data_IF_270847439459
#
_entry.id   IF_270847439459
#
_cell.length_a   1.000
_cell.length_b   1.000
_cell.length_c   1.000
_cell.angle_alpha   90.00
_cell.angle_beta   90.00
_cell.angle_gamma   90.00
#
_symmetry.space_group_name_H-M   'P 1'
#
loop_
_entity.id
_entity.type
_entity.pdbx_description
1 polymer ?
#
# COMPACT_ATOMS: atom_id res chain seq x y z
N UNK A 1 -19.87 4.96 2.00
CA UNK A 1 -18.46 4.10 1.84
C UNK A 1 -17.63 4.60 1.47
N UNK A 2 -17.84 5.16 -0.18
CA UNK A 2 -17.00 6.48 -0.74
C UNK A 2 -16.69 7.58 0.54
N UNK A 3 -17.07 8.02 1.03
CA UNK A 3 -16.98 9.39 2.04
C UNK A 3 -15.75 8.03 3.14
N UNK A 4 -15.88 7.45 3.26
CA UNK A 4 -15.05 7.13 4.37
C UNK A 4 -13.81 6.65 4.16
N UNK A 5 -13.59 5.75 2.81
CA UNK A 5 -12.30 5.76 1.62
C UNK A 5 -11.78 6.89 1.15
N UNK A 6 -12.17 8.15 1.59
CA UNK A 6 -11.59 9.84 1.17
C UNK A 6 -11.63 10.32 2.49
N UNK A 7 -11.95 9.95 3.57
CA UNK A 7 -11.10 10.24 5.13
C UNK A 7 -10.29 9.66 5.13
N UNK A 8 -10.36 8.19 5.18
CA UNK A 8 -8.79 7.73 5.22
C UNK A 8 -7.78 8.39 4.23
N UNK A 9 -7.89 8.77 2.72
CA UNK A 9 -6.65 9.18 1.83
C UNK A 9 -6.50 10.40 2.72
N UNK A 10 -7.45 11.38 3.32
CA UNK A 10 -7.12 12.61 3.70
C UNK A 10 -6.53 12.34 5.18
N UNK A 11 -6.56 11.54 6.02
CA UNK A 11 -5.96 11.22 6.80
C UNK A 11 -4.96 10.89 6.28
N UNK A 12 -4.38 9.74 5.55
CA UNK A 12 -2.95 9.64 5.13
C UNK A 12 -2.83 10.38 5.21
N UNK A 13 -2.61 11.26 3.92
CA UNK A 13 -2.49 12.47 3.52
C UNK A 13 -1.52 13.73 4.29
N UNK A 14 -3.15 13.97 5.56
CA UNK A 14 -2.03 14.69 6.79
C UNK A 14 -1.45 14.22 7.56
N UNK A 15 -0.83 13.00 7.67
CA UNK A 15 -0.12 12.35 8.39
C UNK A 15 1.21 12.98 8.44
N UNK A 16 1.81 13.47 9.42
CA UNK A 16 2.92 14.34 9.91
C UNK A 16 3.86 12.49 10.31
N UNK A 17 4.68 12.49 9.31
CA UNK A 17 6.12 11.08 9.11
C UNK A 17 7.31 11.79 9.93
N UNK A 18 7.98 10.85 10.42
CA UNK A 18 9.88 11.03 10.65
C UNK A 18 10.55 11.15 9.22
N UNK A 19 11.70 11.80 9.83
CA UNK A 19 12.36 12.34 8.40
C UNK A 19 13.06 10.69 7.92
N UNK A 20 12.49 10.01 8.73
CA UNK A 20 12.98 8.05 8.22
C UNK A 20 11.94 7.54 7.69
N UNK A 21 10.84 8.25 7.73
CA UNK A 21 9.41 7.49 7.19
C UNK A 21 8.93 8.49 6.31
N UNK A 22 9.17 7.98 4.73
CA UNK A 22 8.80 8.77 3.39
C UNK A 22 7.28 8.42 3.29
N UNK A 23 6.49 9.40 3.51
CA UNK A 23 4.72 9.40 3.33
C UNK A 23 4.71 9.74 1.65
N UNK A 24 3.91 8.68 1.07
CA UNK A 24 3.56 8.97 -0.09
C UNK A 24 2.26 9.91 -0.57
N UNK A 25 1.59 9.95 0.18
CA UNK A 25 0.51 10.94 0.31
C UNK A 25 0.68 12.29 0.26
N UNK A 26 1.41 12.78 0.83
CA UNK A 26 2.27 14.48 0.71
C UNK A 26 3.71 14.67 0.61
N UNK A 27 4.46 13.59 0.60
CA UNK A 27 5.99 13.74 0.12
C UNK A 27 6.02 13.78 -1.33
N UNK A 28 6.81 15.11 -1.41
CA UNK A 28 7.94 14.54 -3.04
C UNK A 28 9.38 14.40 -2.89
N UNK A 29 9.70 13.22 -3.75
CA UNK A 29 10.92 12.69 -3.68
C UNK A 29 11.35 13.58 -5.02
N UNK A 30 12.36 14.68 -5.01
CA UNK A 30 12.62 15.97 -5.84
C UNK A 30 13.04 15.61 -7.19
N UNK A 31 14.13 14.29 -6.92
CA UNK A 31 14.76 13.62 -8.06
C UNK A 31 13.96 12.81 -9.07
N UNK A 32 12.72 12.19 -8.33
CA UNK A 32 12.09 11.29 -9.21
C UNK A 32 10.73 11.27 -9.20
N UNK A 33 9.86 12.31 -8.46
CA UNK A 33 8.71 12.93 -8.34
C UNK A 33 8.32 13.87 -9.30
N UNK A 34 7.19 14.01 -9.95
CA UNK A 34 6.77 14.96 -10.73
C UNK A 34 5.71 15.94 -9.43
N UNK A 35 5.67 17.00 -9.32
CA UNK A 35 5.55 17.79 -9.04
C UNK A 35 4.08 17.70 -8.24
N UNK A 36 2.79 17.03 -8.81
CA UNK A 36 1.72 17.00 -8.34
C UNK A 36 1.62 14.82 -7.44
N UNK A 37 2.81 14.53 -7.72
CA UNK A 37 2.63 13.15 -7.03
C UNK A 37 2.63 12.77 -6.67
N UNK A 38 2.25 13.77 -4.99
CA UNK A 38 1.41 13.13 -3.82
C UNK A 38 -0.32 12.94 -4.39
N UNK A 39 -1.04 13.88 -4.78
CA UNK A 39 -1.85 14.05 -5.10
C UNK A 39 -2.30 12.65 -6.20
N UNK A 40 -1.53 12.47 -7.44
CA UNK A 40 -1.62 10.63 -8.14
C UNK A 40 -1.82 9.97 -7.28
N UNK A 41 -0.66 9.83 -6.48
CA UNK A 41 -0.77 8.16 -5.66
C UNK A 41 -2.03 8.24 -4.58
N UNK A 42 -2.50 9.54 -3.81
CA UNK A 42 -4.34 9.39 -3.64
C UNK A 42 -5.21 8.99 -4.61
N UNK A 43 -4.74 9.38 -5.89
CA UNK A 43 -6.27 9.09 -6.73
C UNK A 43 -5.91 7.54 -7.39
N UNK A 44 -4.72 7.01 -6.91
CA UNK A 44 -4.54 5.91 -7.49
C UNK A 44 -5.09 4.84 -6.01
N UNK A 45 -4.40 5.34 -5.11
CA UNK A 45 -4.96 4.78 -4.06
C UNK A 45 -6.78 4.45 -3.65
N UNK A 46 -7.34 5.48 -3.95
CA UNK A 46 -8.97 5.41 -4.09
C UNK A 46 -9.03 4.77 -5.47
N UNK A 47 -8.57 4.58 -6.31
CA UNK A 47 -9.56 4.01 -7.47
C UNK A 47 -9.06 2.16 -6.95
N UNK A 48 -8.22 1.72 -6.30
CA UNK A 48 -7.87 0.79 -5.98
C UNK A 48 -8.86 0.20 -4.72
N UNK A 49 -8.90 0.99 -3.70
CA UNK A 49 -10.05 1.23 -2.69
C UNK A 49 -11.39 0.96 -3.29
N UNK A 50 -12.05 1.57 -3.85
CA UNK A 50 -13.17 1.66 -4.62
C UNK A 50 -13.14 0.53 -4.98
N UNK A 51 -12.61 -0.04 -5.92
CA UNK A 51 -12.99 -1.40 -6.57
C UNK A 51 -13.00 -2.36 -5.74
N UNK A 52 -12.48 -1.93 -4.34
CA UNK A 52 -12.77 -3.56 -3.76
C UNK A 52 -13.65 -3.37 -2.91
N UNK A 53 -14.32 -2.33 -2.65
CA UNK A 53 -15.48 -2.10 -2.12
C UNK A 53 -16.64 -2.59 -3.13
N UNK A 54 -16.62 -2.30 -4.21
CA UNK A 54 -17.15 -2.83 -5.29
C UNK A 54 -17.73 -4.31 -5.13
N UNK A 55 -16.18 -4.87 -5.48
CA UNK A 55 -16.01 -6.28 -5.36
C UNK A 55 -16.34 -6.94 -3.99
N UNK A 56 -16.58 -6.54 -3.33
CA UNK A 56 -17.66 -6.60 -1.87
C UNK A 56 -16.28 -7.96 -1.38
N UNK A 57 -14.96 -7.97 -1.52
CA UNK A 57 -14.27 -8.67 -0.63
C UNK A 57 -14.39 -8.85 0.88
N UNK A 58 -14.12 -9.92 1.07
CA UNK A 58 -13.80 -10.17 2.69
C UNK A 58 -12.46 -10.63 2.94
N UNK A 59 -11.28 -10.69 2.70
CA UNK A 59 -10.46 -11.18 2.77
C UNK A 59 -9.24 -10.32 2.16
N UNK A 60 -8.23 -9.83 3.51
CA UNK A 60 -7.02 -9.02 3.27
C UNK A 60 -5.63 -9.72 3.22
N UNK A 61 -4.94 -9.28 2.23
CA UNK A 61 -3.75 -9.68 2.47
C UNK A 61 -2.70 -8.72 3.13
N UNK A 62 -2.02 -8.80 4.50
CA UNK A 62 -1.55 -8.05 5.06
C UNK A 62 -0.15 -7.75 5.08
N UNK A 63 0.99 -6.68 4.30
CA UNK A 63 2.20 -6.85 4.36
C UNK A 63 2.79 -5.80 5.31
N UNK A 64 4.34 -6.33 5.69
CA UNK A 64 4.44 -5.20 6.67
C UNK A 64 4.65 -4.24 5.98
N UNK A 65 5.43 -3.58 5.04
CA UNK A 65 5.94 -2.12 5.55
C UNK A 65 5.88 -2.05 3.21
N UNK A 66 5.57 -0.59 2.94
CA UNK A 66 5.72 0.01 1.72
C UNK A 66 6.68 0.01 1.10
N UNK A 67 6.84 -0.52 -0.29
CA UNK A 67 8.14 -0.93 -0.84
C UNK A 67 8.83 0.28 -1.69
N UNK A 68 10.28 0.25 -1.74
CA UNK A 68 10.80 1.35 -2.43
C UNK A 68 10.44 1.48 -4.10
N UNK A 69 10.14 0.38 -4.57
CA UNK A 69 9.96 0.43 -6.18
C UNK A 69 8.26 0.20 -6.27
N UNK A 70 7.93 0.17 -5.34
CA UNK A 70 6.15 0.01 -5.49
C UNK A 70 5.26 1.12 -4.60
N UNK A 71 4.93 0.26 -3.60
CA UNK A 71 3.69 1.54 -2.48
C UNK A 71 4.39 2.54 -2.51
N UNK A 72 5.72 3.23 -2.21
CA UNK A 72 6.23 4.31 -2.06
C UNK A 72 5.85 5.39 -3.93
N UNK A 73 5.94 4.64 -4.84
CA UNK A 73 6.41 5.20 -6.04
C UNK A 73 4.79 5.72 -6.58
N UNK A 74 3.80 4.57 -6.19
CA UNK A 74 2.43 3.99 -6.70
C UNK A 74 1.54 4.58 -5.73
N UNK A 75 1.30 4.84 -4.69
CA UNK A 75 0.65 4.59 -3.59
C UNK A 75 -0.54 3.73 -3.16
N UNK A 76 -0.34 2.70 -3.93
CA UNK A 76 -1.04 1.26 -3.86
C UNK A 76 -0.25 0.13 -3.57
N UNK A 77 -0.70 -0.39 -2.02
CA UNK A 77 0.03 -1.52 -1.29
C UNK A 77 0.44 -2.44 -2.19
N UNK A 78 1.31 -2.55 -1.99
CA UNK A 78 1.98 -3.85 -3.06
C UNK A 78 2.11 -3.63 -4.86
N UNK A 79 1.93 -2.34 -5.38
CA UNK A 79 1.85 -2.33 -6.35
C UNK A 79 3.17 -1.52 -7.28
N UNK A 80 4.07 -2.01 -8.14
CA UNK A 80 4.74 -1.21 -8.41
C UNK A 80 4.51 -0.79 -10.32
N UNK A 81 4.93 0.22 -10.45
CA UNK A 81 4.56 1.38 -11.22
C UNK A 81 4.30 0.03 -13.03
N UNK A 82 5.29 -0.99 -13.03
CA UNK A 82 5.41 -1.80 -13.67
C UNK A 82 4.67 -3.02 -14.13
N UNK A 83 3.70 -2.69 -13.03
CA UNK A 83 2.49 -3.95 -12.83
C UNK A 83 1.10 -3.28 -12.82
N UNK A 84 1.23 -2.25 -13.00
CA UNK A 84 0.16 -1.68 -13.26
C UNK A 84 -1.14 -1.84 -14.44
N UNK A 85 -1.23 -2.61 -15.48
CA UNK A 85 -1.68 -2.56 -16.44
C UNK A 85 -2.18 -4.61 -16.33
N UNK A 86 -1.41 -4.86 -15.29
CA UNK A 86 -1.64 -6.59 -14.60
C UNK A 86 -2.62 -6.17 -13.67
N UNK A 87 -2.53 -5.51 -12.72
CA UNK A 87 -3.13 -4.92 -11.44
C UNK A 87 -4.58 -4.52 -12.00
N UNK A 88 -4.87 -3.51 -13.00
CA UNK A 88 -5.93 -2.99 -13.35
C UNK A 88 -6.57 -4.07 -14.27
N UNK A 89 -5.67 -5.14 -15.03
CA UNK A 89 -6.96 -6.44 -15.60
C UNK A 89 -7.36 -7.37 -14.44
N UNK A 90 -6.15 -7.38 -13.18
CA UNK A 90 -6.74 -8.68 -12.71
C UNK A 90 -7.65 -8.05 -11.86
N UNK A 91 -7.85 -6.96 -11.63
CA UNK A 91 -9.09 -6.44 -10.59
C UNK A 91 -10.37 -5.42 -11.53
N UNK A 92 -9.89 -5.93 -12.80
CA UNK A 92 -11.43 -5.33 -13.77
C UNK A 92 -11.39 -3.75 -13.51
N UNK A 93 -10.53 -2.73 -13.45
CA UNK A 93 -10.38 -1.16 -13.27
C UNK A 93 -11.42 -0.83 -15.19
N UNK A 94 -12.28 0.25 -14.04
CA UNK A 94 -12.52 1.35 -15.18
C UNK A 94 -11.87 2.18 -15.81
N UNK A 95 -10.94 3.14 -14.35
CA UNK A 95 -9.86 3.95 -14.20
C UNK A 95 -8.42 3.61 -14.53
N UNK A 96 -7.25 4.27 -15.25
CA UNK A 96 -6.63 3.31 -15.43
C UNK A 96 -6.04 4.66 -14.30
N UNK A 97 -4.41 3.68 -13.76
CA UNK A 97 -3.16 4.09 -12.77
C UNK A 97 -2.76 5.80 -13.06
N UNK A 98 -2.60 6.44 -12.43
CA UNK A 98 -1.54 7.07 -13.10
C UNK A 98 -0.34 7.25 -12.42
N UNK A 99 0.83 7.56 -13.18
CA UNK A 99 2.70 7.67 -13.25
C UNK A 99 2.83 9.21 -12.13
N UNK A 100 2.78 9.09 -11.12
CA UNK A 100 3.41 9.81 -10.25
C UNK A 100 4.95 10.24 -9.79
N UNK A 101 5.55 10.08 -11.39
CA UNK A 101 7.71 9.68 -11.52
C UNK A 101 8.01 10.10 -12.73
N UNK A 102 8.95 11.23 -12.61
CA UNK A 102 9.74 10.92 -14.19
C UNK A 102 9.67 10.19 -14.95
N UNK A 103 9.53 10.36 -16.22
CA UNK A 103 9.98 9.38 -17.50
C UNK A 103 10.74 8.56 -17.10
N UNK A 104 10.98 7.30 -16.97
CA UNK A 104 11.79 6.06 -16.97
C UNK A 104 12.62 6.03 -15.92
N UNK A 105 12.24 6.32 -14.77
CA UNK A 105 13.16 6.58 -13.58
C UNK A 105 12.64 5.30 -12.50
N UNK A 106 11.64 4.12 -13.11
CA UNK A 106 11.98 3.42 -12.74
C UNK A 106 12.18 2.02 -13.42
N UNK A 107 13.87 1.59 -13.82
CA UNK A 107 13.76 0.35 -14.69
C UNK A 107 13.60 -0.68 -13.47
N UNK A 108 13.90 -0.60 -12.37
CA UNK A 108 13.62 -1.59 -11.21
C UNK A 108 12.75 -2.61 -11.05
N UNK A 109 12.72 -3.48 -10.92
CA UNK A 109 10.77 -4.32 -11.35
C UNK A 109 11.07 -4.50 -9.56
N UNK A 110 10.04 -4.41 -9.11
CA UNK A 110 9.45 -4.91 -8.06
C UNK A 110 8.38 -5.83 -7.49
N UNK A 111 9.97 -6.94 -8.09
CA UNK A 111 9.61 -8.44 -8.18
C UNK A 111 9.12 -9.08 -6.93
N UNK A 112 8.46 -8.52 -5.67
CA UNK A 112 7.56 -9.15 -4.94
C UNK A 112 5.81 -8.57 -5.16
N UNK A 113 6.39 -7.32 -5.74
CA UNK A 113 4.64 -6.90 -6.38
C UNK A 113 4.51 -8.08 -7.62
N UNK A 114 5.33 -8.30 -8.55
CA UNK A 114 5.32 -8.80 -9.46
C UNK A 114 4.84 -10.42 -9.41
N UNK A 115 5.53 -11.26 -8.46
CA UNK A 115 5.02 -12.55 -8.53
C UNK A 115 3.60 -12.83 -7.45
N UNK A 116 3.50 -11.31 -6.67
CA UNK A 116 2.08 -11.35 -5.64
C UNK A 116 1.25 -11.07 -6.99
N UNK A 117 0.55 -10.39 -8.00
CA UNK A 117 0.15 -10.05 -8.82
C UNK A 117 -0.15 -10.70 -10.11
N UNK A 118 0.97 -11.86 -10.16
CA UNK A 118 0.48 -12.54 -11.24
C UNK A 118 -0.01 -14.23 -10.45
N UNK A 119 -0.12 -14.14 -9.02
CA UNK A 119 -0.61 -14.73 -7.73
C UNK A 119 -2.11 -14.90 -7.84
N UNK A 120 -2.53 -13.10 -7.73
CA UNK A 120 -3.72 -13.17 -7.59
C UNK A 120 -4.61 -12.68 -8.98
N UNK A 121 -3.87 -12.66 -9.85
CA UNK A 121 -4.71 -12.97 -11.51
C UNK A 121 -5.05 -14.25 -12.08
N UNK A 122 -4.75 -15.35 -10.78
CA UNK A 122 -5.44 -16.30 -10.77
C UNK A 122 -6.56 -16.82 -10.17
N UNK A 123 -7.09 -15.91 -9.38
CA UNK A 123 -8.33 -15.56 -8.47
C UNK A 123 -9.38 -14.81 -8.94
N UNK A 124 -10.63 -15.52 -9.04
CA UNK A 124 -11.75 -14.77 -9.22
C UNK A 124 -12.33 -13.56 -8.38
N UNK A 125 -12.15 -13.18 -7.52
CA UNK A 125 -12.06 -12.43 -6.42
C UNK A 125 -10.75 -12.24 -5.68
N UNK A 126 -9.83 -11.04 -6.26
CA UNK A 126 -8.52 -11.04 -5.25
C UNK A 126 -8.68 -10.46 -3.71
N UNK A 127 -8.02 -10.73 -2.99
CA UNK A 127 -8.35 -10.52 -2.19
C UNK A 127 -7.64 -8.80 -1.79
N UNK A 128 -7.77 -8.03 -1.11
CA UNK A 128 -7.45 -6.53 -0.66
C UNK A 128 -6.32 -6.88 0.09
N UNK A 129 -5.27 -6.07 -0.81
CA UNK A 129 -3.80 -5.97 -0.20
C UNK A 129 -3.49 -4.58 0.38
N UNK A 130 -2.64 -4.97 1.58
CA UNK A 130 -2.38 -3.50 2.54
C UNK A 130 -1.16 -3.90 3.25
N UNK A 131 -0.42 -2.52 3.28
CA UNK A 131 0.88 -2.72 4.48
C UNK A 131 0.55 -2.18 5.54
N UNK A 132 0.73 -2.67 6.76
CA UNK A 132 0.66 -2.41 7.94
C UNK A 132 1.08 -1.00 8.47
N UNK A 133 2.53 -0.59 7.96
CA UNK A 133 2.83 0.49 7.29
C UNK A 133 2.87 0.76 6.35
N UNK A 134 1.91 2.27 6.17
CA UNK A 134 1.76 2.43 4.38
C UNK A 134 2.61 3.42 4.20
N UNK A 135 3.62 4.19 5.27
CA UNK A 135 4.29 4.49 5.10
C UNK A 135 5.49 4.09 4.42
N UNK A 136 6.94 4.42 3.72
CA UNK A 136 7.95 3.78 3.16
C UNK A 136 9.18 3.94 4.19
N UNK A 137 9.47 3.10 5.22
CA UNK A 137 10.80 2.97 6.16
C UNK A 137 12.14 3.44 5.34
N UNK A 138 13.28 4.20 5.44
CA UNK A 138 14.41 4.68 4.83
C UNK A 138 15.41 4.55 5.39
N UNK A 139 16.54 4.87 5.34
CA UNK A 139 17.62 5.05 5.92
C UNK A 139 17.39 6.81 6.37
N UNK A 140 18.15 7.28 7.20
CA UNK A 140 18.36 8.81 7.08
C UNK A 140 19.17 9.27 6.16
N UNK A 141 20.12 8.77 5.83
CA UNK A 141 20.44 9.49 4.47
C UNK A 141 20.61 8.70 3.35
N UNK A 142 19.97 7.54 2.95
CA UNK A 142 19.87 7.10 1.68
C UNK A 142 18.28 6.96 1.74
N UNK A 143 17.29 7.72 0.57
CA UNK A 143 16.22 7.20 0.75
C UNK A 143 15.83 5.98 0.03
N UNK A 144 16.73 5.47 -1.08
CA UNK A 144 17.16 3.72 -1.56
C UNK A 144 16.98 2.66 -0.96
N UNK A 145 17.44 3.13 0.65
CA UNK A 145 18.11 1.84 1.49
C UNK A 145 16.82 1.91 2.36
N UNK A 146 15.48 0.39 2.41
CA UNK A 146 14.80 0.29 3.22
C UNK A 146 15.19 -0.35 4.56
N UNK A 147 15.16 0.09 5.58
CA UNK A 147 15.01 0.31 6.91
C UNK A 147 13.72 -0.96 7.78
N UNK A 148 14.30 -1.71 8.88
CA UNK A 148 13.15 -2.19 9.25
C UNK A 148 12.68 -1.24 10.45
N UNK A 149 11.29 -1.26 10.23
CA UNK A 149 10.20 -0.40 11.39
C UNK A 149 10.49 -0.49 13.05
N UNK A 150 10.21 0.14 13.54
CA UNK A 150 10.74 -0.08 14.69
C UNK A 150 9.17 -0.32 15.40
N UNK A 151 8.73 -0.75 16.50
CA UNK A 151 8.05 -1.58 17.12
C UNK A 151 6.50 -0.42 17.43
N UNK A 152 7.64 1.01 17.68
CA UNK A 152 6.09 2.23 18.14
C UNK A 152 5.78 2.38 16.88
N UNK A 153 6.47 2.53 15.61
CA UNK A 153 5.49 2.86 14.33
C UNK A 153 4.98 2.00 14.15
N UNK A 154 4.80 1.22 14.43
CA UNK A 154 3.31 -0.14 14.06
C UNK A 154 2.43 0.56 14.92
N UNK A 155 2.38 0.67 16.26
CA UNK A 155 1.64 1.25 17.04
C UNK A 155 1.27 2.28 17.31
N UNK A 156 1.45 3.61 16.67
CA UNK A 156 1.80 4.85 16.33
C UNK A 156 0.79 5.24 14.53
N UNK A 157 0.75 3.71 13.91
CA UNK A 157 -0.23 3.69 12.75
C UNK A 157 -1.10 2.67 12.49
N UNK A 158 -1.15 2.31 13.50
CA UNK A 158 -1.98 1.18 13.73
C UNK A 158 -3.07 1.26 12.94
N UNK A 159 -4.09 2.20 13.33
CA UNK A 159 -5.16 3.30 13.28
C UNK A 159 -5.49 3.39 11.49
N UNK A 160 -4.70 3.19 10.84
CA UNK A 160 -4.91 3.27 9.44
C UNK A 160 -5.44 1.56 8.64
N UNK A 161 -4.33 0.91 9.36
CA UNK A 161 -5.31 -0.52 9.17
C UNK A 161 -6.89 -0.99 9.61
N UNK A 162 -6.74 -0.64 11.23
CA UNK A 162 -8.05 -0.77 11.69
C UNK A 162 -9.11 0.10 10.58
N UNK A 163 -8.90 1.45 10.07
CA UNK A 163 -9.76 2.20 9.20
C UNK A 163 -10.52 1.01 8.25
N UNK A 164 -9.07 0.38 7.42
CA UNK A 164 -9.40 -0.18 6.52
C UNK A 164 -10.27 -1.40 6.90
N UNK A 165 -9.98 -2.27 8.14
CA UNK A 165 -10.71 -3.33 8.37
C UNK A 165 -12.91 -2.86 8.19
N UNK A 166 -12.81 -1.96 9.41
CA UNK A 166 -14.43 -1.29 9.33
C UNK A 166 -14.40 -0.78 8.14
N UNK A 167 -13.78 0.12 7.16
CA UNK A 167 -14.50 0.11 6.14
C UNK A 167 -15.08 -0.57 4.94
N UNK A 168 -14.04 -2.23 4.81
CA UNK A 168 -14.49 -2.99 4.12
C UNK A 168 -15.14 -4.02 4.85
N UNK A 169 -15.43 -4.20 5.93
CA UNK A 169 -15.93 -5.36 7.10
C UNK A 169 -14.91 -6.73 6.74
N UNK A 170 -14.45 -6.51 6.67
CA UNK A 170 -13.12 -7.63 6.57
C UNK A 170 -12.88 -8.83 7.64
N UNK A 171 -12.96 -10.00 7.08
CA UNK A 171 -13.27 -11.16 8.19
C UNK A 171 -12.29 -12.02 8.22
N UNK A 172 -11.31 -12.36 7.10
CA UNK A 172 -10.48 -13.41 6.76
C UNK A 172 -9.08 -12.13 6.60
N UNK A 173 -8.31 -12.21 7.40
CA UNK A 173 -6.88 -11.48 7.78
C UNK A 173 -5.70 -12.48 7.86
N UNK A 174 -5.22 -12.40 6.54
CA UNK A 174 -3.89 -13.18 6.19
C UNK A 174 -2.55 -12.14 6.40
N UNK A 175 -1.45 -12.46 7.09
CA UNK A 175 -0.50 -12.26 7.12
C UNK A 175 0.14 -12.74 6.49
N UNK A 176 1.21 -12.02 5.65
CA UNK A 176 1.67 -12.03 4.59
C UNK A 176 3.42 -12.08 5.13
N UNK A 177 4.06 -13.65 5.43
CA UNK A 177 5.21 -13.73 6.74
C UNK A 177 5.63 -13.41 7.63
N UNK A 178 6.24 -13.92 8.39
CA UNK A 178 6.07 -13.38 9.66
C UNK A 178 6.46 -12.41 10.34
N UNK A 179 6.97 -11.22 9.75
CA UNK A 179 6.87 -9.68 9.99
C UNK A 179 5.74 -8.84 10.13
N UNK A 180 4.56 -9.33 8.96
CA UNK A 180 3.53 -8.81 9.26
C UNK A 180 2.38 -9.78 10.00
N UNK A 181 2.96 -11.06 10.27
CA UNK A 181 2.41 -12.08 12.16
C UNK A 181 3.19 -10.80 12.83
N UNK A 182 3.75 -10.77 13.34
CA UNK A 182 4.61 -10.18 14.20
C UNK A 182 3.77 -8.85 14.73
N UNK A 183 3.85 -7.72 13.79
CA UNK A 183 3.40 -6.53 13.74
C UNK A 183 1.38 -6.85 13.98
N UNK A 184 0.92 -7.43 13.47
CA UNK A 184 -0.54 -7.83 13.69
C UNK A 184 -0.59 -8.65 14.82
N UNK A 185 0.37 -8.84 15.86
CA UNK A 185 0.01 -9.55 17.04
C UNK A 185 0.07 -8.30 18.04
N UNK A 186 1.38 -7.68 17.43
CA UNK A 186 1.16 -5.77 18.48
C UNK A 186 0.27 -5.49 18.52
N UNK A 187 -0.33 -5.34 17.74
CA UNK A 187 -1.66 -4.00 17.49
C UNK A 187 -3.06 -5.14 17.62
N UNK A 188 -2.77 -6.54 18.02
CA UNK A 188 -3.82 -7.14 18.76
C UNK A 188 -5.51 -7.38 17.19
N UNK A 189 -4.63 -7.65 16.36
CA UNK A 189 -5.52 -8.10 15.15
C UNK A 189 -5.19 -9.94 14.63
N UNK A 190 -5.79 -10.56 15.06
CA UNK A 190 -5.47 -11.75 15.10
C UNK A 190 -5.78 -11.99 13.04
N UNK A 191 -4.76 -13.10 12.91
CA UNK A 191 -4.70 -13.68 11.63
C UNK A 191 -4.29 -15.10 11.09
N UNK A 192 -4.62 -15.10 10.21
CA UNK A 192 -3.65 -16.56 9.34
C UNK A 192 -2.73 -16.23 8.87
N UNK A 193 -1.31 -17.14 9.48
CA UNK A 193 0.18 -16.61 8.92
C UNK A 193 0.14 -17.18 7.11
N UNK A 194 0.61 -17.00 6.63
CA UNK A 194 1.12 -17.48 5.23
C UNK A 194 2.95 -17.06 5.02
N UNK A 195 3.30 -17.97 4.52
CA UNK A 195 4.74 -18.09 4.23
C UNK A 195 5.05 -18.21 3.13
#
# INVERSE_FOLDING_TARGET
MALKIDDLIIKLANTITDDTLFNPYNQICKDFDISTGPGVRQGNLRIYLEKHLDSRTDTIWIFDTAGYHSSKLTGVPLVGPSNYSKVEETLGLENRFENANKNGAVSSSAEESTKLWETLSKKHNPPLVWNLLPFYPHQANEISVKRTPEKEEYLKYAEFTHLVLEIFGLKKIVAMGHRAQKALDLIHIKSELHI
#
